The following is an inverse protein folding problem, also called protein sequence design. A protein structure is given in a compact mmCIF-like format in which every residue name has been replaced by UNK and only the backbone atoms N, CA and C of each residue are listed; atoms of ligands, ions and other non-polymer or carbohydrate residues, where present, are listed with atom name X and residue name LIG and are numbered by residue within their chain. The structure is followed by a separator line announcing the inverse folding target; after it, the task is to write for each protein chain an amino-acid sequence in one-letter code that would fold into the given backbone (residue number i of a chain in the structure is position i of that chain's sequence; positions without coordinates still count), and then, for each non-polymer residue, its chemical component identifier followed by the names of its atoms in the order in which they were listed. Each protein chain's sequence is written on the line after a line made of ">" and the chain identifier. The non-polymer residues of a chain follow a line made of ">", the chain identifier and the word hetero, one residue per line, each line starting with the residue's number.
data_IF_849229876839
#
_entry.id   IF_849229876839
#
_cell.length_a   1.000
_cell.length_b   1.000
_cell.length_c   1.000
_cell.angle_alpha   90.00
_cell.angle_beta   90.00
_cell.angle_gamma   90.00
#
_symmetry.space_group_name_H-M   'P 1'
#
loop_
_entity.id
_entity.type
_entity.pdbx_description
1 polymer ?
#
# COMPACT_ATOMS: atom_id res chain seq x y z
N UNK A 1 7.18 -23.87 -0.42
CA UNK A 1 7.46 -23.33 -1.92
C UNK A 1 8.18 -21.44 -1.89
N UNK A 2 8.12 -21.42 -2.90
CA UNK A 2 9.03 -19.84 -3.29
C UNK A 2 7.49 -18.69 -3.05
N UNK A 3 7.95 -17.80 -1.98
CA UNK A 3 7.02 -17.36 -1.60
C UNK A 3 6.37 -16.09 -2.74
N UNK A 4 5.31 -15.85 -3.16
CA UNK A 4 5.02 -15.11 -4.01
C UNK A 4 5.08 -13.44 -4.04
N UNK A 5 5.98 -13.03 -4.94
CA UNK A 5 5.80 -11.39 -4.32
C UNK A 5 5.49 -10.70 -5.50
N UNK A 6 4.86 -9.34 -5.11
CA UNK A 6 4.31 -9.09 -6.60
C UNK A 6 5.51 -8.19 -6.99
N UNK A 7 4.92 -7.52 -8.30
CA UNK A 7 5.99 -6.51 -8.79
C UNK A 7 5.34 -5.22 -8.12
N UNK A 8 6.34 -4.20 -7.81
CA UNK A 8 5.43 -2.71 -7.71
C UNK A 8 4.46 -1.86 -8.23
N UNK A 9 3.61 -1.77 -7.98
CA UNK A 9 2.26 -1.52 -8.44
C UNK A 9 1.51 -0.33 -7.48
N UNK A 10 1.38 0.98 -8.01
CA UNK A 10 0.84 1.99 -7.44
C UNK A 10 -0.54 1.81 -6.57
N UNK A 11 -0.40 1.99 -4.70
CA UNK A 11 -1.42 2.39 -4.21
C UNK A 11 -2.19 3.88 -3.85
N UNK A 12 -1.62 4.59 -3.95
CA UNK A 12 -2.03 6.19 -3.90
C UNK A 12 -0.98 6.84 -4.41
N UNK A 13 -1.70 8.41 -4.48
CA UNK A 13 -1.07 9.07 -4.96
C UNK A 13 -1.67 10.38 -4.67
N UNK A 14 -0.39 11.51 -4.38
CA UNK A 14 -0.74 12.93 -3.60
C UNK A 14 -1.90 13.51 -3.67
N UNK A 15 -2.40 14.63 -3.32
CA UNK A 15 -3.43 14.83 -3.43
C UNK A 15 -5.11 14.85 -3.01
N UNK A 16 -6.20 15.19 -3.35
CA UNK A 16 -7.50 14.90 -2.48
C UNK A 16 -8.20 13.68 -2.11
N UNK A 17 -8.61 13.01 -0.81
CA UNK A 17 -9.22 12.04 -0.76
C UNK A 17 -10.74 11.94 -0.98
N UNK A 18 -11.75 11.32 -1.18
CA UNK A 18 -13.09 11.28 -1.28
C UNK A 18 -13.52 11.83 0.15
N UNK A 19 -12.99 11.87 1.63
CA UNK A 19 -13.45 11.83 2.67
C UNK A 19 -13.13 13.90 2.96
N UNK A 20 -12.62 14.47 2.31
CA UNK A 20 -11.72 15.71 1.97
C UNK A 20 -10.77 15.88 2.50
N UNK A 21 -9.93 15.29 3.10
CA UNK A 21 -8.21 15.04 3.66
C UNK A 21 -7.77 15.12 2.59
N UNK A 22 -6.57 15.75 2.57
CA UNK A 22 -5.11 16.07 1.36
C UNK A 22 -3.82 14.61 2.09
N UNK A 23 -3.69 14.27 1.41
CA UNK A 23 -2.60 13.11 1.19
C UNK A 23 -0.87 14.23 0.71
N UNK A 24 -0.36 14.34 1.57
CA UNK A 24 0.18 15.32 1.19
C UNK A 24 1.63 14.23 0.29
N UNK A 25 2.49 15.56 -0.72
CA UNK A 25 3.87 14.96 -0.94
C UNK A 25 4.94 14.00 0.32
N UNK A 26 4.74 14.87 1.48
CA UNK A 26 5.89 14.76 2.40
C UNK A 26 5.03 13.25 3.19
N UNK A 27 3.47 13.19 3.09
CA UNK A 27 3.23 11.81 3.71
C UNK A 27 3.26 10.48 2.82
N UNK A 28 3.39 10.68 2.01
CA UNK A 28 4.06 9.57 0.47
C UNK A 28 5.69 9.21 0.66
N UNK A 29 6.53 10.62 1.14
CA UNK A 29 7.98 10.22 0.97
C UNK A 29 8.14 9.20 1.98
N UNK A 30 7.56 9.45 3.54
CA UNK A 30 8.12 9.35 4.49
C UNK A 30 7.45 7.99 4.84
N UNK A 31 6.24 7.19 4.25
CA UNK A 31 5.19 6.18 4.44
C UNK A 31 6.55 5.21 3.45
N UNK A 32 7.56 5.63 2.28
CA UNK A 32 8.34 4.78 1.87
C UNK A 32 9.23 4.80 2.58
N UNK A 33 10.35 5.65 3.12
CA UNK A 33 11.48 5.89 3.73
C UNK A 33 11.25 5.43 5.44
N UNK A 34 10.40 5.46 6.68
CA UNK A 34 10.22 5.04 7.47
C UNK A 34 9.10 3.22 7.77
N UNK A 35 8.91 2.90 6.46
CA UNK A 35 8.48 1.66 6.38
C UNK A 35 9.35 0.56 6.78
N UNK A 36 8.96 0.16 7.96
CA UNK A 36 9.98 -1.39 8.70
C UNK A 36 8.45 -2.28 8.93
N UNK A 37 8.14 -3.48 8.23
CA UNK A 37 7.22 -4.45 8.35
C UNK A 37 7.58 -5.27 10.11
N UNK A 38 8.88 -4.87 10.66
CA UNK A 38 9.39 -5.39 12.09
C UNK A 38 8.74 -4.85 13.04
N UNK A 39 8.19 -3.40 12.92
CA UNK A 39 7.66 -2.19 13.52
C UNK A 39 6.24 -2.23 13.56
N UNK A 40 5.56 -2.27 12.05
CA UNK A 40 4.19 -2.65 11.98
C UNK A 40 3.79 -2.92 10.75
N UNK A 41 3.29 -4.12 10.82
CA UNK A 41 2.46 -4.86 10.12
C UNK A 41 1.78 -4.84 8.76
N UNK A 42 1.64 -4.41 7.74
CA UNK A 42 0.10 -4.54 6.97
C UNK A 42 -0.22 -5.13 6.53
N UNK A 43 -1.33 -5.90 7.02
CA UNK A 43 -2.34 -6.77 6.38
C UNK A 43 -3.34 -6.33 5.14
N UNK A 44 -2.98 -7.21 4.32
CA UNK A 44 -4.17 -6.89 3.06
C UNK A 44 -5.73 -7.56 3.86
N UNK A 45 -6.22 -6.59 3.50
CA UNK A 45 -8.20 -6.70 4.03
C UNK A 45 -8.49 -6.32 2.66
N UNK A 46 -9.13 -7.46 1.91
CA UNK A 46 -10.07 -7.04 0.75
C UNK A 46 -11.49 -6.65 1.13
N UNK A 47 -12.12 -6.77 2.01
CA UNK A 47 -13.63 -6.50 2.45
C UNK A 47 -13.45 -5.11 3.29
N UNK A 48 -12.79 -4.68 4.39
CA UNK A 48 -12.61 -3.71 5.30
C UNK A 48 -13.22 -4.29 6.27
N UNK A 49 -13.46 -5.24 6.53
CA UNK A 49 -14.13 -6.02 7.19
C UNK A 49 -13.25 -6.83 8.62
N UNK A 50 -12.97 -6.66 9.72
CA UNK A 50 -11.95 -7.67 10.56
C UNK A 50 -13.08 -8.69 11.05
N UNK A 51 -12.84 -9.58 10.65
CA UNK A 51 -13.00 -10.70 11.13
C UNK A 51 -13.03 -11.39 12.51
N UNK A 52 -13.71 -11.83 13.18
CA UNK A 52 -13.29 -12.23 14.91
C UNK A 52 -12.76 -13.50 15.11
N UNK A 53 -12.82 -14.28 14.21
CA UNK A 53 -12.11 -15.44 14.10
C UNK A 53 -11.29 -15.63 13.24
N UNK A 54 -9.99 -16.36 13.26
CA UNK A 54 -8.70 -16.27 12.73
C UNK A 54 -8.46 -16.78 11.25
N UNK A 55 -9.60 -17.28 10.98
CA UNK A 55 -9.81 -18.19 10.07
C UNK A 55 -11.61 -17.37 9.13
N UNK A 56 -11.74 -17.73 7.91
CA UNK A 56 -12.91 -18.20 7.56
C UNK A 56 -12.87 -16.79 5.75
N UNK A 57 -14.30 -16.07 5.57
CA UNK A 57 -14.03 -15.48 4.10
C UNK A 57 -13.65 -13.48 4.48
N UNK A 58 -13.73 -13.70 5.67
CA UNK A 58 -12.48 -12.17 6.45
C UNK A 58 -11.70 -12.13 6.70
N UNK A 59 -10.67 -13.20 6.35
CA UNK A 59 -9.35 -13.32 6.94
C UNK A 59 -8.26 -12.38 5.94
N UNK A 60 -7.35 -12.00 6.89
CA UNK A 60 -6.10 -11.57 5.99
C UNK A 60 -5.66 -11.96 4.87
N UNK A 61 -5.37 -11.77 3.97
CA UNK A 61 -5.36 -12.10 2.73
C UNK A 61 -4.26 -12.07 2.37
N UNK A 62 -3.03 -11.31 2.65
CA UNK A 62 -1.39 -11.37 2.41
C UNK A 62 -1.14 -10.27 3.66
N UNK A 63 0.35 -9.45 2.81
CA UNK A 63 1.22 -8.57 3.44
C UNK A 63 2.08 -7.52 2.50
N UNK A 64 2.22 -6.61 2.91
CA UNK A 64 2.78 -5.44 2.28
C UNK A 64 4.37 -5.51 2.84
N UNK A 65 5.57 -5.91 2.00
CA UNK A 65 7.04 -6.52 1.97
C UNK A 65 7.30 -5.22 2.11
N UNK A 66 7.36 -4.32 0.71
CA UNK A 66 7.91 -3.19 0.35
C UNK A 66 7.29 -2.13 0.06
N UNK A 67 7.56 -0.74 -0.05
CA UNK A 67 7.30 0.48 -0.10
C UNK A 67 7.93 0.89 -1.09
N UNK A 68 7.51 2.38 -1.84
CA UNK A 68 8.58 2.70 -2.53
C UNK A 68 7.78 4.07 -3.13
N UNK A 69 8.59 5.01 -3.04
CA UNK A 69 7.71 6.96 -2.91
C UNK A 69 8.94 7.08 -4.75
N UNK A 70 7.69 7.47 -5.62
CA UNK A 70 8.40 7.96 -7.22
C UNK A 70 7.55 9.05 -7.40
N UNK A 71 7.74 10.32 -8.02
CA UNK A 71 6.99 10.91 -8.70
C UNK A 71 6.61 10.25 -10.37
N UNK A 72 5.51 10.45 -10.84
CA UNK A 72 4.73 9.88 -11.82
C UNK A 72 5.42 11.00 -13.02
N UNK A 73 6.23 9.91 -13.82
CA UNK A 73 6.00 10.46 -15.15
C UNK A 73 5.78 9.73 -16.37
N UNK A 74 4.47 9.98 -16.53
CA UNK A 74 3.42 9.92 -17.65
C UNK A 74 2.95 11.04 -17.96
N UNK A 75 1.84 10.16 -19.05
CA UNK A 75 1.34 12.06 -19.50
C UNK A 75 -0.12 11.77 -19.33
N UNK A 76 -0.40 11.64 -17.91
CA UNK A 76 -1.59 11.78 -17.25
C UNK A 76 -1.90 12.97 -16.98
N UNK A 77 -2.98 13.08 -15.96
CA UNK A 77 -3.20 14.43 -15.16
C UNK A 77 -2.74 14.35 -13.48
N UNK A 78 -1.77 12.83 -13.79
CA UNK A 78 -1.24 12.92 -12.18
C UNK A 78 0.20 13.35 -12.49
N UNK A 79 0.65 13.05 -13.91
CA UNK A 79 2.00 13.81 -14.33
C UNK A 79 2.83 14.83 -12.83
N UNK A 80 4.15 14.50 -12.50
CA UNK A 80 4.72 15.03 -11.65
C UNK A 80 4.28 15.30 -10.02
N UNK A 81 3.07 14.29 -9.98
CA UNK A 81 2.60 14.24 -8.81
C UNK A 81 3.78 13.18 -7.61
N UNK A 82 3.59 12.99 -6.43
CA UNK A 82 4.39 11.92 -5.72
C UNK A 82 3.61 10.85 -5.71
N UNK A 83 3.74 9.24 -5.70
CA UNK A 83 3.08 7.73 -5.38
C UNK A 83 3.63 7.15 -5.12
N UNK A 84 2.67 6.43 -4.09
CA UNK A 84 3.24 5.36 -3.73
C UNK A 84 2.86 4.16 -4.14
N UNK A 85 4.09 3.29 -4.41
CA UNK A 85 4.10 1.64 -4.77
C UNK A 85 4.21 1.15 -3.84
N UNK A 86 3.77 -0.12 -3.89
CA UNK A 86 3.93 -1.55 -3.07
C UNK A 86 4.05 -2.75 -3.02
N UNK A 87 5.07 -3.20 -2.44
CA UNK A 87 4.61 -5.11 -3.08
C UNK A 87 4.38 -5.78 -1.62
N UNK A 88 3.85 -6.95 -2.51
CA UNK A 88 2.57 -7.12 -1.32
C UNK A 88 2.64 -9.24 -1.62
N UNK A 89 2.53 -9.85 -0.57
CA UNK A 89 2.52 -11.41 -1.15
C UNK A 89 1.46 -11.79 -0.16
N UNK A 90 0.66 -12.87 -0.66
CA UNK A 90 -0.27 -13.78 -0.21
C UNK A 90 -0.49 -14.35 0.99
N UNK A 91 -0.69 -14.55 2.09
CA UNK A 91 -0.91 -16.03 2.93
C UNK A 91 -1.13 -16.87 2.12
N UNK A 92 -0.65 -18.12 2.56
CA UNK A 92 -0.92 -19.38 2.58
C UNK A 92 -1.63 -20.08 2.67
#
# INVERSE_FOLDING_TARGET
>A
MAKKVSKFFRIGVEGDTCDGRVISAQDIQEMAETFDPRVYGCRINLEHLRGILPDGIFKRYGDVVELKAEKIDDDSALKGKWALFAKITPTD
#
